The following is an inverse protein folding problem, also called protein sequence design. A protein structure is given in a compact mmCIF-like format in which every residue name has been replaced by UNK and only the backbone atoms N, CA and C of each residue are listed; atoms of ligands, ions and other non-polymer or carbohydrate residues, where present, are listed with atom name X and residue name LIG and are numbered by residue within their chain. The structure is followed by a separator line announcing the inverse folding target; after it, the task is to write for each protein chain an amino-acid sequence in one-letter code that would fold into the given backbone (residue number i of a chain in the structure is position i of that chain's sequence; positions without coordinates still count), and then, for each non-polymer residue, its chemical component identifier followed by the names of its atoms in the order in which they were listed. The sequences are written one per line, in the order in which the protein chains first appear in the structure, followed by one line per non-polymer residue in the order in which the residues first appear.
data_IF_588950890319
#
_entry.id   IF_588950890319
#
_cell.length_a   1.000
_cell.length_b   1.000
_cell.length_c   1.000
_cell.angle_alpha   90.00
_cell.angle_beta   90.00
_cell.angle_gamma   90.00
#
_symmetry.space_group_name_H-M   'P 1'
#
loop_
_entity.id
_entity.type
_entity.pdbx_description
1 polymer ?
#
# COMPACT_ATOMS: atom_id res chain seq x y z
N UNK A 1 -6.18 3.80 -1.90
CA UNK A 1 -5.79 2.13 -2.31
C UNK A 1 -4.73 1.97 -3.42
N UNK A 2 -4.05 1.18 -2.73
CA UNK A 2 -3.16 0.37 -3.86
C UNK A 2 -3.18 -0.46 -5.07
N UNK A 3 -2.41 -0.94 -5.35
CA UNK A 3 -2.64 -2.02 -6.70
C UNK A 3 -1.44 -2.25 -7.10
N UNK A 4 -1.60 -4.07 -6.73
CA UNK A 4 -0.56 -4.94 -7.60
C UNK A 4 -1.42 -6.01 -8.27
N UNK A 5 -0.47 -6.16 -9.65
CA UNK A 5 -1.35 -6.73 -10.96
C UNK A 5 -0.05 -7.89 -10.71
N UNK A 6 -0.60 -9.49 -11.23
CA UNK A 6 0.09 -10.73 -11.80
C UNK A 6 0.14 -10.24 -12.92
N UNK A 7 1.52 -10.85 -13.72
CA UNK A 7 1.69 -11.28 -14.92
C UNK A 7 1.33 -12.53 -15.05
N UNK A 8 -0.05 -12.56 -15.94
CA UNK A 8 -0.31 -13.97 -16.71
C UNK A 8 -0.13 -14.19 -18.15
N UNK A 9 0.49 -13.66 -18.14
CA UNK A 9 1.94 -14.46 -19.43
C UNK A 9 1.11 -13.57 -21.00
N UNK A 10 2.31 -13.23 -22.13
CA UNK A 10 1.72 -12.62 -23.34
C UNK A 10 1.29 -11.13 -22.96
N UNK A 11 2.17 -10.59 -21.98
CA UNK A 11 1.98 -8.87 -21.63
C UNK A 11 0.69 -8.69 -20.96
N UNK A 12 -0.16 -9.34 -20.36
CA UNK A 12 -1.57 -9.64 -19.64
C UNK A 12 -1.31 -9.63 -18.66
N UNK A 13 -2.14 -8.53 -17.79
CA UNK A 13 -1.51 -8.24 -15.93
C UNK A 13 -3.04 -8.58 -15.35
N UNK A 14 -3.05 -9.06 -14.39
CA UNK A 14 -4.76 -9.51 -13.44
C UNK A 14 -4.52 -8.66 -12.20
N UNK A 15 -5.24 -7.49 -12.04
CA UNK A 15 -5.58 -6.94 -10.70
C UNK A 15 -5.83 -8.34 -10.03
N UNK A 16 -4.40 -8.01 -8.80
CA UNK A 16 -4.89 -8.97 -7.55
C UNK A 16 -4.92 -7.99 -5.79
N UNK A 17 -5.62 -6.75 -6.14
CA UNK A 17 -5.67 -6.13 -4.72
C UNK A 17 -6.13 -6.72 -3.73
N UNK A 18 -7.61 -7.41 -4.04
CA UNK A 18 -8.59 -7.97 -3.41
C UNK A 18 -8.11 -9.38 -2.72
N UNK A 19 -7.49 -9.89 -3.50
CA UNK A 19 -6.64 -11.71 -3.42
C UNK A 19 -5.76 -11.72 -2.64
N UNK A 20 -5.02 -10.49 -2.52
CA UNK A 20 -3.89 -10.16 -1.91
C UNK A 20 -3.79 -9.32 -0.80
N UNK A 21 -5.20 -9.17 -0.04
CA UNK A 21 -5.17 -8.16 1.51
C UNK A 21 -4.53 -7.06 1.27
N UNK A 22 -4.22 -6.10 -0.46
CA UNK A 22 -3.10 -5.17 -0.38
C UNK A 22 -4.38 -3.97 -0.06
N UNK A 23 -5.97 -4.25 -0.91
CA UNK A 23 -7.01 -3.34 -1.17
C UNK A 23 -7.18 -2.72 0.33
N UNK A 24 -7.91 -3.35 1.09
CA UNK A 24 -8.75 -2.99 2.57
C UNK A 24 -7.72 -1.77 3.27
N UNK A 25 -6.18 -2.16 3.57
CA UNK A 25 -5.85 -1.52 4.56
C UNK A 25 -5.14 -0.33 3.86
N UNK A 26 -5.03 -0.46 2.78
CA UNK A 26 -4.52 0.89 1.71
C UNK A 26 -5.62 1.70 1.62
N UNK A 27 -6.78 1.84 1.90
CA UNK A 27 -7.85 2.40 1.74
C UNK A 27 -7.93 3.83 2.12
N UNK A 28 -7.58 3.99 3.34
CA UNK A 28 -7.55 5.35 3.90
C UNK A 28 -6.18 5.90 3.94
N UNK A 29 -4.97 5.27 3.32
CA UNK A 29 -3.92 5.66 3.21
C UNK A 29 -3.75 6.52 1.83
N UNK A 30 -3.50 8.03 1.69
CA UNK A 30 -2.79 8.63 0.70
C UNK A 30 -1.38 8.14 0.24
N UNK A 31 -0.67 7.06 -0.29
CA UNK A 31 0.83 6.65 -0.37
C UNK A 31 1.37 7.75 -1.44
N UNK A 32 2.71 8.00 -0.81
CA UNK A 32 3.83 9.07 -1.69
C UNK A 32 5.06 8.01 -2.33
N UNK A 33 4.68 6.78 -2.20
CA UNK A 33 6.33 6.24 -2.32
C UNK A 33 6.42 5.00 -2.35
N UNK A 34 6.65 3.63 -2.34
CA UNK A 34 6.62 2.31 -2.56
C UNK A 34 7.85 1.87 -3.04
N UNK A 35 8.30 0.64 -2.30
CA UNK A 35 9.41 -0.02 -2.57
C UNK A 35 9.17 -1.55 -2.70
N UNK A 36 10.02 -2.16 -3.18
CA UNK A 36 10.37 -4.04 -3.00
C UNK A 36 11.13 -3.98 -1.82
N UNK A 37 11.05 -4.93 -0.85
CA UNK A 37 11.96 -5.68 -0.51
C UNK A 37 11.75 -6.73 0.33
N UNK A 38 12.76 -7.79 0.84
CA UNK A 38 12.76 -8.68 1.67
C UNK A 38 13.53 -8.33 3.27
N UNK A 39 12.42 -8.15 3.83
CA UNK A 39 12.45 -7.44 4.86
C UNK A 39 12.67 -8.17 6.37
N UNK A 40 12.32 -9.45 6.23
CA UNK A 40 12.16 -10.10 7.21
C UNK A 40 13.25 -11.55 7.11
N UNK A 41 13.58 -11.31 5.62
CA UNK A 41 15.17 -12.53 5.26
C UNK A 41 14.15 -13.90 5.00
N UNK A 42 13.32 -14.11 4.39
CA UNK A 42 12.45 -15.40 4.23
C UNK A 42 13.08 -15.70 2.97
N UNK A 43 13.51 -14.81 1.81
CA UNK A 43 13.60 -15.06 0.44
C UNK A 43 12.07 -14.58 -0.39
N UNK A 44 11.14 -13.90 0.05
CA UNK A 44 10.22 -13.53 -0.74
C UNK A 44 10.27 -12.05 -0.83
N UNK A 45 10.03 -11.51 -1.40
CA UNK A 45 9.44 -9.92 -1.87
C UNK A 45 7.84 -8.94 -0.73
N UNK A 46 8.42 -8.56 0.10
CA UNK A 46 7.31 -7.34 0.65
C UNK A 46 6.93 -6.13 -0.16
N UNK A 47 6.42 -5.69 0.21
CA UNK A 47 5.95 -4.23 -0.04
C UNK A 47 6.20 -3.51 0.40
N UNK A 48 7.13 -2.02 0.92
CA UNK A 48 6.53 -0.96 1.62
C UNK A 48 6.22 0.12 1.34
N UNK A 49 5.08 0.96 1.89
CA UNK A 49 4.36 2.02 1.49
C UNK A 49 4.80 3.42 2.29
N UNK A 50 5.07 4.43 1.95
CA UNK A 50 5.22 5.82 2.42
C UNK A 50 3.96 6.20 2.52
N UNK A 51 3.61 6.53 3.59
CA UNK A 51 2.07 7.59 3.61
C UNK A 51 2.17 8.52 4.70
N UNK A 52 1.17 9.89 4.27
CA UNK A 52 0.91 10.68 4.56
C UNK A 52 -0.20 11.74 3.96
N UNK A 53 -0.78 12.47 4.75
CA UNK A 53 -2.01 13.36 3.99
C UNK A 53 -1.53 14.43 3.30
N UNK A 54 -2.38 15.13 2.91
CA UNK A 54 -1.57 16.40 1.94
C UNK A 54 -2.46 17.56 2.39
N UNK A 55 -3.19 17.33 3.39
CA UNK A 55 -3.94 18.49 4.27
C UNK A 55 -4.08 18.61 5.60
N UNK A 56 -2.31 19.73 5.70
CA UNK A 56 -2.45 20.31 6.69
C UNK A 56 -3.61 20.48 7.85
N UNK A 57 -3.42 20.20 9.27
CA UNK A 57 -4.91 19.52 10.34
C UNK A 57 -5.75 19.09 9.65
N UNK A 58 -6.06 18.23 8.62
CA UNK A 58 -6.99 17.11 8.11
C UNK A 58 -7.95 16.77 9.50
N UNK A 59 -7.39 16.72 10.87
CA UNK A 59 -7.75 16.06 11.87
C UNK A 59 -8.78 16.86 12.07
N UNK A 60 -8.75 18.45 12.19
CA UNK A 60 -10.25 19.49 12.61
C UNK A 60 -11.32 18.91 11.60
N UNK A 61 -11.24 18.08 10.52
CA UNK A 61 -12.49 18.32 9.41
C UNK A 61 -13.15 16.80 9.85
N UNK A 62 -12.94 16.07 10.87
CA UNK A 62 -14.06 15.08 11.30
C UNK A 62 -14.02 14.00 10.74
N UNK A 63 -12.81 13.56 9.73
CA UNK A 63 -12.61 12.64 8.91
C UNK A 63 -12.29 11.44 9.07
N UNK A 64 -11.81 11.51 10.66
CA UNK A 64 -11.33 10.28 10.66
C UNK A 64 -10.02 10.00 10.52
N UNK A 65 -9.22 10.55 9.81
CA UNK A 65 -7.90 10.45 8.95
C UNK A 65 -6.75 11.62 9.58
N UNK A 66 -5.38 11.47 9.51
CA UNK A 66 -4.39 12.17 10.33
C UNK A 66 -3.48 12.56 9.15
N UNK A 67 -2.91 13.63 9.17
CA UNK A 67 -1.62 14.61 8.74
C UNK A 67 -0.37 13.27 8.51
N UNK A 68 -0.37 13.10 9.67
CA UNK A 68 0.96 12.08 9.97
C UNK A 68 0.14 10.58 9.64
N UNK A 69 0.13 10.07 8.30
CA UNK A 69 -0.34 8.58 8.24
C UNK A 69 1.17 7.56 8.69
N UNK A 70 0.47 6.54 9.05
CA UNK A 70 1.62 5.16 9.49
C UNK A 70 2.03 5.02 8.10
N UNK A 71 3.35 4.64 7.59
CA UNK A 71 4.25 3.61 6.75
C UNK A 71 3.23 2.16 6.81
N UNK A 72 3.09 1.16 5.80
CA UNK A 72 3.00 0.26 5.88
C UNK A 72 3.89 -0.60 4.89
N UNK A 73 3.73 -1.96 5.56
CA UNK A 73 4.61 -3.11 5.17
C UNK A 73 3.25 -4.35 4.82
N UNK A 74 3.37 -4.78 3.91
CA UNK A 74 2.97 -5.90 3.10
C UNK A 74 3.70 -7.00 2.67
N UNK A 75 3.44 -8.04 3.81
CA UNK A 75 4.30 -9.44 2.96
C UNK A 75 3.80 -10.49 2.33
N UNK A 76 5.04 -10.49 1.48
CA UNK A 76 4.29 -11.73 0.39
C UNK A 76 3.26 -11.51 -0.37
N UNK A 77 3.21 -10.32 -0.94
CA UNK A 77 2.38 -10.19 -1.91
C UNK A 77 2.18 -11.37 -3.02
#
# INVERSE_FOLDING_TARGET
TNAVYSNVGRGLFVDRRFVSGLAEPSIQQVGFGTAFGDFDHDGDLDVAVANGHIIPGIESKGTGTSYRQRNQLFENL
#
